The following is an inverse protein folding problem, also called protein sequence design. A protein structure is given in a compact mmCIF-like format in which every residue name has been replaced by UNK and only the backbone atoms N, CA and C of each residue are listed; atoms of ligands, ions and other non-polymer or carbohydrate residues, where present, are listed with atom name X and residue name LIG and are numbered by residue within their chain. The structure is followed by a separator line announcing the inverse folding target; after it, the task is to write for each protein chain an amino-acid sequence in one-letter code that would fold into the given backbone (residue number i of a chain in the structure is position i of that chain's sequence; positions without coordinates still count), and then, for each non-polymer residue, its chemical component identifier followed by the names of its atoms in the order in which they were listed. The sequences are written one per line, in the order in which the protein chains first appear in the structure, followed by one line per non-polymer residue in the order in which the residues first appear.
data_IF_239655918997
#
_entry.id   IF_239655918997
#
_cell.length_a   1.000
_cell.length_b   1.000
_cell.length_c   1.000
_cell.angle_alpha   90.00
_cell.angle_beta   90.00
_cell.angle_gamma   90.00
#
_symmetry.space_group_name_H-M   'P 1'
#
loop_
_entity.id
_entity.type
_entity.pdbx_description
1 polymer ?
#
# COMPACT_ATOMS: atom_id res chain seq x y z
N UNK A 1 -15.91 -8.05 -4.63
CA UNK A 1 -15.94 -6.76 -4.76
C UNK A 1 -14.43 -6.52 -3.95
N UNK A 2 -12.93 -6.24 -4.43
CA UNK A 2 -12.27 -6.17 -3.51
C UNK A 2 -11.08 -4.49 -3.56
N UNK A 3 -10.62 -4.56 -3.19
CA UNK A 3 -10.24 -2.91 -2.27
C UNK A 3 -9.59 -2.22 -3.24
N UNK A 4 -9.75 -0.61 -2.90
CA UNK A 4 -9.17 0.01 -3.47
C UNK A 4 -8.30 1.02 -2.32
N UNK A 5 -6.71 1.59 -2.48
CA UNK A 5 -6.18 1.76 -1.72
C UNK A 5 -5.93 3.31 -1.84
N UNK A 6 -5.90 4.34 -1.26
CA UNK A 6 -5.33 5.73 -1.78
C UNK A 6 -4.56 5.97 -1.11
N UNK A 7 -3.48 6.30 -1.72
CA UNK A 7 -2.33 7.09 -0.58
C UNK A 7 -1.42 8.46 -1.48
N UNK A 8 -2.16 9.33 -0.95
CA UNK A 8 -2.46 10.95 -1.62
C UNK A 8 -0.77 11.29 -1.16
N UNK A 9 0.01 11.88 -1.42
CA UNK A 9 1.58 12.65 -0.98
C UNK A 9 2.57 11.50 -0.51
N UNK A 10 2.41 10.28 -0.25
CA UNK A 10 3.08 9.01 -0.12
C UNK A 10 3.99 9.17 -1.73
N UNK A 11 5.46 8.98 -0.98
CA UNK A 11 6.18 8.74 -2.29
C UNK A 11 7.48 7.66 -2.13
N UNK A 12 8.18 7.27 -3.15
CA UNK A 12 9.18 5.94 -3.17
C UNK A 12 10.27 6.78 -2.37
N UNK A 13 10.54 7.13 -1.06
CA UNK A 13 11.80 7.18 -0.68
C UNK A 13 12.83 6.31 -0.66
N UNK A 14 14.38 6.56 -0.65
CA UNK A 14 15.46 5.62 -0.49
C UNK A 14 15.14 4.56 0.51
N UNK A 15 14.55 4.55 1.30
CA UNK A 15 14.23 3.97 2.93
C UNK A 15 13.26 3.32 2.70
N UNK A 16 12.03 3.87 1.90
CA UNK A 16 10.82 3.04 1.28
C UNK A 16 11.11 2.11 0.28
N UNK A 17 11.91 2.26 -0.67
CA UNK A 17 12.56 1.12 -1.61
C UNK A 17 13.32 0.15 -1.31
N UNK A 18 14.25 0.58 0.11
CA UNK A 18 14.84 -0.48 0.30
C UNK A 18 14.07 -1.52 1.29
N UNK A 19 12.99 -0.59 1.99
CA UNK A 19 11.84 -1.77 2.79
C UNK A 19 11.11 -2.41 1.62
N UNK A 20 10.89 -2.36 0.36
CA UNK A 20 10.23 -3.00 -0.44
C UNK A 20 11.04 -4.02 -1.38
N UNK A 21 11.96 -3.41 -1.04
CA UNK A 21 12.92 -4.98 -1.46
C UNK A 21 13.06 -5.52 -0.67
N UNK A 22 13.10 -5.76 0.42
CA UNK A 22 12.60 -6.58 1.80
C UNK A 22 11.57 -7.39 1.68
N UNK A 23 10.29 -7.05 1.69
CA UNK A 23 9.01 -6.90 1.63
C UNK A 23 8.94 -7.90 0.39
N UNK A 24 8.91 -7.65 -0.69
CA UNK A 24 9.42 -8.49 -1.95
C UNK A 24 10.12 -9.73 -1.31
N UNK A 25 11.14 -9.35 -1.74
CA UNK A 25 12.46 -10.95 -1.06
C UNK A 25 11.09 -11.94 -0.06
N UNK A 26 10.81 -11.66 1.07
CA UNK A 26 10.47 -11.91 1.95
C UNK A 26 9.10 -12.79 1.46
N UNK A 27 8.03 -12.28 0.42
CA UNK A 27 6.84 -12.81 -0.22
C UNK A 27 6.76 -13.74 -0.03
N UNK A 28 5.80 -14.85 -0.19
CA UNK A 28 5.61 -16.07 -0.89
C UNK A 28 4.93 -15.66 -1.93
N UNK A 29 4.48 -14.25 -2.24
CA UNK A 29 3.40 -14.40 -3.64
C UNK A 29 4.40 -13.54 -4.95
N UNK A 30 4.37 -14.13 -6.24
CA UNK A 30 5.27 -13.62 -7.26
C UNK A 30 4.89 -12.01 -7.84
N UNK A 31 5.79 -11.57 -7.56
CA UNK A 31 5.63 -10.16 -7.75
C UNK A 31 6.53 -9.94 -9.39
N UNK A 32 5.53 -8.98 -9.81
CA UNK A 32 5.92 -8.67 -11.72
C UNK A 32 5.95 -7.32 -11.46
N UNK A 33 6.52 -6.63 -12.76
CA UNK A 33 6.65 -5.17 -13.64
C UNK A 33 4.52 -5.37 -13.51
N UNK A 34 4.80 -3.59 -13.85
CA UNK A 34 3.12 -2.81 -14.12
C UNK A 34 2.45 -3.46 -14.56
N UNK A 35 3.14 -4.46 -15.94
CA UNK A 35 2.19 -4.94 -16.41
C UNK A 35 2.29 -6.53 -16.02
N UNK A 36 2.57 -6.77 -15.35
CA UNK A 36 1.91 -8.40 -14.81
C UNK A 36 3.18 -9.27 -14.84
N UNK A 37 4.27 -8.72 -15.69
CA UNK A 37 5.49 -9.19 -16.67
C UNK A 37 7.05 -9.08 -15.99
N UNK A 38 7.84 -9.57 -15.74
CA UNK A 38 9.08 -8.75 -15.78
C UNK A 38 9.24 -8.59 -14.40
N UNK A 39 10.28 -8.12 -13.98
CA UNK A 39 11.10 -7.61 -12.73
C UNK A 39 9.58 -6.49 -12.44
N UNK A 40 9.57 -5.86 -10.58
CA UNK A 40 8.97 -4.62 -9.99
C UNK A 40 10.09 -3.69 -10.64
N UNK A 41 9.92 -2.63 -10.73
CA UNK A 41 10.52 -1.26 -10.90
C UNK A 41 10.46 -0.33 -9.63
N UNK A 42 12.12 -0.28 -9.21
CA UNK A 42 12.07 0.16 -7.79
C UNK A 42 13.16 0.82 -7.96
N UNK A 43 13.09 2.49 -8.23
CA UNK A 43 14.34 2.87 -7.67
C UNK A 43 13.85 4.33 -7.60
N UNK A 44 15.02 5.42 -7.35
CA UNK A 44 14.14 6.57 -7.17
C UNK A 44 13.44 7.90 -7.94
N UNK A 45 14.01 7.36 -9.19
CA UNK A 45 13.73 8.48 -10.17
C UNK A 45 12.07 7.93 -10.63
N UNK A 46 11.66 6.73 -11.13
CA UNK A 46 10.07 6.42 -11.30
C UNK A 46 9.84 5.74 -9.59
N UNK A 47 9.90 5.83 -8.68
CA UNK A 47 9.49 4.97 -8.05
C UNK A 47 9.75 3.32 -7.91
N UNK A 48 8.28 2.96 -6.97
CA UNK A 48 7.95 1.65 -7.35
C UNK A 48 6.75 1.24 -7.86
N UNK A 49 6.97 0.76 -8.77
CA UNK A 49 6.01 0.13 -9.69
C UNK A 49 5.88 -1.59 -10.18
N UNK A 50 4.84 -2.35 -9.42
CA UNK A 50 4.84 -3.88 -9.31
C UNK A 50 2.90 -3.84 -10.22
N UNK A 51 2.83 -5.21 -10.09
CA UNK A 51 1.67 -5.82 -10.44
C UNK A 51 1.65 -7.05 -9.93
N UNK A 52 0.53 -8.11 -9.83
CA UNK A 52 0.89 -9.63 -9.54
C UNK A 52 1.25 -10.38 -11.00
N UNK A 53 1.24 -11.25 -10.58
CA UNK A 53 1.59 -12.35 -11.68
C UNK A 53 0.70 -12.50 -13.20
N UNK A 54 0.46 -11.72 -13.84
CA UNK A 54 -0.34 -11.79 -15.25
C UNK A 54 -0.65 -13.43 -15.77
N UNK A 55 0.42 -13.86 -15.82
CA UNK A 55 0.35 -15.43 -16.47
C UNK A 55 -0.48 -16.57 -15.43
N UNK A 56 -0.73 -15.54 -14.40
CA UNK A 56 -1.59 -16.70 -13.44
C UNK A 56 -2.97 -15.82 -12.78
N UNK A 57 -3.34 -14.85 -13.63
CA UNK A 57 -4.40 -14.26 -13.16
C UNK A 57 -4.68 -13.63 -12.09
N UNK A 58 -3.47 -12.90 -11.72
CA UNK A 58 -3.16 -12.14 -10.60
C UNK A 58 -2.86 -11.21 -10.69
N UNK A 59 -2.33 -10.30 -11.72
CA UNK A 59 -2.45 -9.10 -11.97
C UNK A 59 -3.93 -8.10 -12.01
N UNK A 60 -4.15 -6.97 -11.73
CA UNK A 60 -5.44 -6.14 -11.55
C UNK A 60 -4.49 -4.66 -12.04
N UNK A 61 -4.78 -3.81 -11.29
CA UNK A 61 -4.10 -2.31 -11.56
C UNK A 61 -2.43 -2.17 -10.67
N UNK A 62 -2.09 -1.88 -11.71
CA UNK A 62 -0.49 -1.54 -11.79
C UNK A 62 -0.38 -0.61 -9.98
N UNK A 63 0.22 -1.07 -9.03
CA UNK A 63 0.81 -0.39 -7.78
C UNK A 63 1.58 0.44 -8.51
N UNK A 64 1.58 1.69 -8.04
CA UNK A 64 2.86 2.87 -8.53
C UNK A 64 2.73 4.09 -7.32
N UNK A 65 3.87 4.03 -6.47
CA UNK A 65 4.44 4.78 -5.26
C UNK A 65 5.53 5.65 -6.02
N UNK A 66 5.13 6.70 -6.31
CA UNK A 66 6.04 7.83 -6.75
C UNK A 66 7.51 8.14 -6.88
N UNK A 67 8.16 8.25 -7.45
CA UNK A 67 9.24 8.37 -7.02
C UNK A 67 9.76 9.96 -6.98
N UNK A 68 11.24 10.63 -7.66
CA UNK A 68 11.07 11.86 -7.87
C UNK A 68 10.73 12.47 -9.61
N UNK A 69 10.67 11.85 -9.99
CA UNK A 69 10.06 12.23 -11.36
C UNK A 69 8.52 12.59 -11.34
N UNK A 70 8.51 13.97 -11.38
CA UNK A 70 7.14 14.76 -11.10
C UNK A 70 5.90 13.88 -12.91
N UNK A 71 4.75 13.45 -12.01
CA UNK A 71 3.66 12.43 -12.09
C UNK A 71 3.23 13.81 -13.66
N UNK A 72 2.67 13.67 -15.01
CA UNK A 72 2.21 14.23 -15.80
C UNK A 72 1.09 15.00 -15.63
N UNK A 73 0.32 14.36 -14.53
CA UNK A 73 -0.73 15.59 -13.06
C UNK A 73 -0.72 14.88 -11.60
N UNK A 74 -1.05 15.96 -10.84
CA UNK A 74 -0.41 16.29 -9.66
C UNK A 74 -0.96 15.18 -8.84
N UNK A 75 -2.04 14.27 -9.25
CA UNK A 75 -3.00 13.32 -8.47
C UNK A 75 -2.86 12.09 -9.49
N UNK A 76 -1.99 11.58 -10.39
CA UNK A 76 -1.92 10.33 -11.18
C UNK A 76 -1.33 9.32 -10.31
N UNK A 77 -2.10 8.21 -10.25
CA UNK A 77 -1.55 6.90 -9.39
C UNK A 77 -1.43 6.77 -7.78
N UNK A 78 -2.12 7.56 -7.29
CA UNK A 78 -2.39 8.01 -5.74
C UNK A 78 -2.71 7.23 -5.04
N UNK A 79 -3.52 6.44 -6.22
CA UNK A 79 -4.09 4.96 -5.59
C UNK A 79 -4.13 3.82 -6.48
N UNK A 80 -4.89 2.56 -6.43
CA UNK A 80 -4.92 1.15 -6.84
C UNK A 80 -5.57 0.54 -6.53
N UNK A 81 -6.77 -0.22 -7.25
CA UNK A 81 -7.48 -1.12 -7.16
C UNK A 81 -6.90 -2.56 -7.33
N UNK A 82 -7.04 -3.37 -6.07
CA UNK A 82 -6.24 -4.84 -6.40
C UNK A 82 -7.03 -5.99 -6.40
N UNK A 83 -8.58 -6.08 -6.42
CA UNK A 83 -9.72 -6.93 -6.37
C UNK A 83 -9.18 -8.06 -5.43
N UNK A 84 -8.83 -7.75 -4.36
CA UNK A 84 -7.77 -8.84 -3.57
C UNK A 84 -7.22 -10.08 -3.84
N UNK A 85 -6.47 -9.67 -5.67
CA UNK A 85 -5.57 -10.36 -5.90
C UNK A 85 -4.17 -10.14 -4.74
N UNK A 86 -3.76 -12.08 -4.98
CA UNK A 86 -2.62 -12.38 -4.28
C UNK A 86 -1.60 -11.00 -4.20
N UNK A 87 -0.84 -10.31 -4.87
CA UNK A 87 0.09 -9.22 -4.58
C UNK A 87 -0.62 -8.14 -3.89
N UNK A 88 -1.90 -8.50 -3.41
CA UNK A 88 -2.31 -7.45 -2.20
C UNK A 88 -1.83 -6.88 -1.12
N UNK A 89 -1.15 -8.16 -0.54
CA UNK A 89 -0.37 -8.21 0.92
C UNK A 89 0.68 -8.05 0.20
N UNK A 90 1.46 -7.72 -0.79
CA UNK A 90 3.12 -6.48 -1.01
C UNK A 90 2.10 -5.56 -0.91
N UNK A 91 1.20 -5.06 -1.65
CA UNK A 91 0.90 -3.44 -1.83
C UNK A 91 1.05 -3.13 -0.13
N UNK A 92 0.19 -3.23 0.46
CA UNK A 92 -0.31 -2.78 1.54
C UNK A 92 0.71 -3.29 2.48
N UNK A 93 1.85 -3.90 2.80
CA UNK A 93 2.90 -3.65 3.22
C UNK A 93 4.04 -2.73 2.47
N UNK A 94 4.04 -2.64 1.52
CA UNK A 94 4.80 -1.57 1.23
C UNK A 94 3.82 0.24 1.40
N UNK A 95 2.93 0.18 1.52
CA UNK A 95 1.87 1.03 1.99
C UNK A 95 2.26 1.27 3.56
N UNK A 96 2.38 0.46 4.46
CA UNK A 96 2.51 0.39 5.38
C UNK A 96 4.29 1.18 5.70
N UNK A 97 4.95 0.46 4.95
CA UNK A 97 6.50 1.14 5.12
C UNK A 97 6.66 2.54 4.30
N UNK A 98 5.87 3.64 3.96
CA UNK A 98 5.58 4.19 3.14
C UNK A 98 5.16 5.37 4.52
N UNK A 99 3.84 4.80 4.81
CA UNK A 99 2.82 5.54 6.31
C UNK A 99 3.80 5.86 7.11
N UNK A 100 4.51 4.70 7.62
CA UNK A 100 5.52 4.81 9.27
C UNK A 100 6.36 5.78 8.77
N UNK A 101 7.34 5.73 7.18
CA UNK A 101 8.36 6.35 7.42
C UNK A 101 7.83 7.95 6.95
N UNK A 102 6.54 8.46 6.53
CA UNK A 102 6.43 9.51 6.87
C UNK A 102 5.60 10.65 7.91
N UNK A 103 5.29 9.51 8.62
CA UNK A 103 4.54 9.85 10.41
C UNK A 103 4.68 10.90 11.16
N UNK A 104 6.42 11.54 11.02
CA UNK A 104 6.50 12.70 11.15
C UNK A 104 6.91 13.56 10.28
N UNK A 105 6.61 13.71 9.20
CA UNK A 105 6.60 14.79 7.82
C UNK A 105 5.34 15.11 7.70
N UNK A 106 4.00 14.77 7.99
CA UNK A 106 2.90 14.79 8.03
C UNK A 106 2.67 15.18 6.48
N UNK A 107 3.28 14.27 5.35
CA UNK A 107 3.61 14.71 3.86
C UNK A 107 2.61 13.98 2.73
N UNK A 108 2.29 12.28 3.89
CA UNK A 108 1.01 11.74 2.89
C UNK A 108 0.02 10.85 3.87
N UNK A 109 -0.92 10.57 3.29
CA UNK A 109 -1.92 9.01 4.46
C UNK A 109 -2.12 7.77 3.76
N UNK A 110 -2.32 7.56 4.29
CA UNK A 110 -3.14 6.43 3.73
C UNK A 110 -4.48 5.56 3.90
N UNK A 111 -5.37 5.30 3.06
CA UNK A 111 -6.68 5.21 2.84
C UNK A 111 -6.95 3.80 2.30
N UNK A 112 -8.12 3.29 2.88
CA UNK A 112 -8.52 2.10 2.08
C UNK A 112 -10.08 1.59 2.58
N UNK A 113 -11.20 1.27 1.27
CA UNK A 113 -11.87 1.17 1.56
C UNK A 113 -12.39 -0.23 1.89
N UNK A 114 -11.17 -0.77 2.26
CA UNK A 114 -11.31 -2.19 3.03
C UNK A 114 -11.34 -1.74 4.53
N UNK A 115 -11.19 -2.40 5.41
CA UNK A 115 -10.69 -2.59 6.69
C UNK A 115 -9.06 -2.99 7.33
N UNK A 116 -9.27 -2.22 8.39
CA UNK A 116 -8.13 -2.72 9.10
C UNK A 116 -7.63 -3.95 9.09
N UNK A 117 -8.70 -4.74 9.76
CA UNK A 117 -7.96 -6.33 9.56
C UNK A 117 -8.19 -6.92 8.34
N UNK A 118 -8.70 -6.18 7.48
CA UNK A 118 -8.13 -6.73 5.69
C UNK A 118 -6.09 -6.75 5.20
N UNK A 119 -5.82 -5.86 6.26
CA UNK A 119 -3.76 -5.39 5.98
C UNK A 119 -3.74 -6.47 7.03
N UNK A 120 -4.27 -6.98 7.65
CA UNK A 120 -3.40 -8.19 8.43
C UNK A 120 -2.04 -9.01 7.68
N UNK A 121 -2.85 -9.36 6.47
CA UNK A 121 -1.42 -9.90 5.85
C UNK A 121 -0.21 -9.09 5.08
N UNK A 122 -0.87 -8.36 5.58
CA UNK A 122 0.09 -7.06 4.89
C UNK A 122 1.07 -6.60 6.13
N UNK A 123 0.35 -6.64 6.87
CA UNK A 123 1.29 -5.95 8.44
C UNK A 123 2.13 -7.06 8.96
N UNK A 124 1.63 -8.71 8.87
CA UNK A 124 2.84 -9.58 8.99
C UNK A 124 3.59 -9.91 8.19
N UNK A 125 3.42 -9.30 7.05
CA UNK A 125 4.21 -9.09 5.90
C UNK A 125 5.63 -8.10 5.97
N UNK A 126 5.40 -6.97 6.55
CA UNK A 126 6.41 -5.72 6.56
C UNK A 126 6.89 -6.02 8.42
N UNK A 127 6.35 -6.83 9.31
CA UNK A 127 6.87 -6.96 10.45
C UNK A 127 8.35 -8.24 10.00
N UNK A 128 7.67 -8.79 9.85
CA UNK A 128 8.46 -10.13 8.80
C UNK A 128 9.65 -9.54 8.51
N UNK A 129 9.61 -8.51 6.93
CA UNK A 129 10.72 -8.47 6.46
C UNK A 129 10.90 -7.12 6.44
N UNK A 130 11.02 -6.39 7.64
CA UNK A 130 11.79 -4.63 7.91
C UNK A 130 11.76 -4.89 9.65
N UNK A 131 10.62 -4.76 10.12
CA UNK A 131 10.74 -4.69 11.86
C UNK A 131 9.28 -4.72 12.11
N UNK A 132 9.00 -5.31 13.18
CA UNK A 132 7.68 -4.98 14.26
C UNK A 132 7.53 -3.25 13.92
N UNK A 133 5.63 -3.35 14.27
CA UNK A 133 5.25 -2.06 14.09
C UNK A 133 5.14 -1.76 15.61
N UNK A 134 5.34 -0.30 16.08
CA UNK A 134 5.02 0.24 17.42
C UNK A 134 3.43 0.35 17.45
N UNK A 135 3.00 0.33 18.85
CA UNK A 135 1.64 0.58 19.00
C UNK A 135 1.11 1.97 18.36
N UNK A 136 1.97 2.92 18.71
CA UNK A 136 1.59 4.44 18.06
C UNK A 136 1.74 4.33 16.57
N UNK A 137 2.46 3.86 15.83
CA UNK A 137 2.26 3.01 14.36
C UNK A 137 1.11 2.65 13.96
N UNK A 138 1.02 1.51 14.60
CA UNK A 138 0.14 0.99 14.63
C UNK A 138 -1.72 1.23 14.50
N UNK A 139 -2.02 1.83 15.63
CA UNK A 139 -3.03 3.21 15.89
C UNK A 139 -3.04 4.34 15.29
N UNK A 140 -2.04 5.15 14.78
CA UNK A 140 -2.38 6.27 13.34
C UNK A 140 -2.22 4.88 12.17
N UNK A 141 -2.08 4.51 11.44
CA UNK A 141 -2.54 3.54 10.43
C UNK A 141 -3.68 3.08 10.36
N UNK A 142 -4.17 2.50 11.49
CA UNK A 142 -5.66 2.06 11.43
C UNK A 142 -6.69 3.26 11.82
N UNK A 143 -6.54 4.12 12.54
CA UNK A 143 -7.07 5.38 12.18
C UNK A 143 -7.38 5.76 10.83
N UNK A 144 -5.90 5.76 10.34
CA UNK A 144 -6.06 6.39 8.81
C UNK A 144 -6.77 5.85 7.66
N UNK A 145 -6.47 4.34 8.04
CA UNK A 145 -7.40 3.46 6.92
C UNK A 145 -8.90 3.13 7.53
N UNK A 146 -9.15 3.30 8.53
CA UNK A 146 -10.55 3.45 8.81
C UNK A 146 -11.32 5.23 9.05
N UNK A 147 -10.46 6.06 8.53
CA UNK A 147 -10.96 7.38 8.16
C UNK A 147 -11.93 7.39 6.52
N UNK A 148 -12.36 6.39 6.27
CA UNK A 148 -12.64 6.40 4.74
C UNK A 148 -13.71 5.33 5.10
N UNK A 149 -14.09 4.18 6.17
CA UNK A 149 -15.25 3.90 6.59
C UNK A 149 -16.46 4.58 7.35
N UNK A 150 -17.87 4.35 6.27
CA UNK A 150 -18.78 5.11 7.15
C UNK A 150 -19.07 4.77 8.46
N UNK A 151 -18.95 5.85 8.96
CA UNK A 151 -18.89 5.73 10.63
C UNK A 151 -20.45 5.42 10.90
N UNK A 152 -20.30 4.07 11.49
CA UNK A 152 -21.87 3.90 11.84
C UNK A 152 -22.12 4.83 12.86
N UNK A 153 -23.12 5.86 11.99
CA UNK A 153 -24.39 6.15 12.78
C UNK A 153 -24.97 6.08 14.42
N UNK A 154 -24.79 6.06 15.21
CA UNK A 154 -25.27 5.55 16.54
C UNK A 154 -26.86 5.92 16.27
N UNK A 155 -27.81 4.43 16.06
CA UNK A 155 -28.92 4.46 15.99
C UNK A 155 -29.71 5.17 16.72
N UNK A 156 -29.89 5.96 16.20
CA UNK A 156 -30.92 7.12 16.69
C UNK A 156 -32.26 6.49 18.12
N UNK A 157 -32.58 6.82 19.09
CA UNK A 157 -33.45 6.06 19.95
C UNK A 157 -34.72 6.48 19.07
N UNK A 158 -35.14 4.83 19.09
CA UNK A 158 -36.63 4.93 18.33
C UNK A 158 -37.50 5.46 18.81
N UNK A 159 -37.73 6.44 18.35
CA UNK A 159 -39.42 7.62 19.48
C UNK A 159 -40.86 6.32 19.20
#
# INVERSE_FOLDING_TARGET
MGYTHYFPGLTATAEVIADARKIIAASPVTICGPKGQGLPILDEADGIRLNGFEAAGEAYDTFHLGGTKAPPYPDMWTFCKTEEKPYDVVVTAILIAAAVRSLNTSMGTVRSDGRWDNWAAGVELFEKAVRPLTEDERIALELDVESMSPRSEPSGPEA
#
